data_IF_254491515496
#
_entry.id   IF_254491515496
#
_cell.length_a   1.000
_cell.length_b   1.000
_cell.length_c   1.000
_cell.angle_alpha   90.00
_cell.angle_beta   90.00
_cell.angle_gamma   90.00
#
_symmetry.space_group_name_H-M   'P 1'
#
loop_
_entity.id
_entity.type
_entity.pdbx_description
1 polymer ?
#
# COMPACT_ATOMS: atom_id res chain seq x y z
N UNK A 1 14.26 26.53 17.95
CA UNK A 1 12.50 26.03 18.34
C UNK A 1 12.27 24.92 16.97
N UNK A 2 11.75 23.69 17.29
CA UNK A 2 11.41 22.68 16.53
C UNK A 2 10.35 23.46 15.42
N UNK A 3 10.30 22.88 13.97
CA UNK A 3 9.44 23.29 13.02
C UNK A 3 8.16 22.61 13.40
N UNK A 4 7.14 23.31 13.27
CA UNK A 4 5.99 23.40 13.56
C UNK A 4 5.50 22.34 11.59
N UNK A 5 4.75 21.13 12.43
CA UNK A 5 4.35 20.63 11.50
C UNK A 5 3.13 19.95 11.38
N UNK A 6 2.04 20.10 10.50
CA UNK A 6 0.39 19.77 10.29
C UNK A 6 -0.01 18.53 9.13
N UNK A 7 -0.21 17.48 9.78
CA UNK A 7 -0.54 16.61 8.90
C UNK A 7 -2.08 16.11 9.33
N UNK A 8 -2.59 16.62 7.42
CA UNK A 8 -3.99 16.77 7.26
C UNK A 8 -4.20 15.26 6.69
N UNK A 9 -5.23 15.10 8.08
CA UNK A 9 -5.89 13.29 7.58
C UNK A 9 -5.05 12.06 7.86
N UNK A 10 -5.88 11.35 9.51
CA UNK A 10 -5.23 10.79 10.10
C UNK A 10 -5.23 9.09 9.38
N UNK A 11 -5.07 9.02 8.01
CA UNK A 11 -5.21 7.47 7.25
C UNK A 11 -3.49 6.81 7.67
N UNK A 12 -3.25 6.16 7.02
CA UNK A 12 -2.05 5.38 7.38
C UNK A 12 -0.58 6.25 7.05
N UNK A 13 -1.14 6.41 5.47
CA UNK A 13 0.17 7.65 5.04
C UNK A 13 -0.02 8.95 6.07
N UNK A 14 -1.14 9.36 6.55
CA UNK A 14 -0.63 10.42 7.19
C UNK A 14 0.24 10.13 8.34
N UNK A 15 -0.21 8.82 9.24
CA UNK A 15 0.17 8.64 10.56
C UNK A 15 1.63 8.14 10.06
N UNK A 16 2.39 7.26 9.19
CA UNK A 16 3.58 6.90 8.67
C UNK A 16 4.34 8.37 8.52
N UNK A 17 3.64 9.54 7.91
CA UNK A 17 4.65 10.63 7.88
C UNK A 17 4.89 11.33 8.98
N UNK A 18 3.58 10.96 9.94
CA UNK A 18 3.72 11.69 11.27
C UNK A 18 4.62 11.55 12.13
N UNK A 19 5.32 9.92 11.94
CA UNK A 19 5.76 9.11 13.18
C UNK A 19 7.55 8.96 12.52
N UNK A 20 7.85 9.43 11.27
CA UNK A 20 9.30 9.75 10.47
C UNK A 20 9.34 11.11 10.84
N UNK A 21 8.49 12.00 10.87
CA UNK A 21 8.88 13.40 11.18
C UNK A 21 9.30 13.81 12.16
N UNK A 22 7.93 13.21 13.61
CA UNK A 22 8.81 13.46 14.66
C UNK A 22 9.85 12.54 15.25
N UNK A 23 10.09 11.30 14.76
CA UNK A 23 11.94 11.08 14.69
C UNK A 23 12.54 11.44 14.36
N UNK A 24 12.07 12.69 13.23
CA UNK A 24 13.31 13.75 13.02
C UNK A 24 13.06 15.52 13.56
N UNK A 25 12.52 14.86 15.23
CA UNK A 25 12.53 16.29 15.86
C UNK A 25 11.33 17.07 15.74
N UNK A 26 10.69 16.85 14.49
CA UNK A 26 9.65 17.82 14.46
C UNK A 26 8.84 17.88 15.04
N UNK A 27 8.18 19.40 15.78
CA UNK A 27 6.99 19.54 16.44
C UNK A 27 5.35 19.10 15.36
N UNK A 28 4.94 17.77 15.48
CA UNK A 28 3.96 17.39 14.45
C UNK A 28 2.74 17.30 15.34
N UNK A 29 1.58 17.68 14.48
CA UNK A 29 0.44 17.53 14.70
C UNK A 29 -0.68 17.29 13.50
N UNK A 30 -1.53 15.64 14.15
CA UNK A 30 -2.59 15.37 13.08
C UNK A 30 -3.74 15.86 13.27
N UNK A 31 -4.45 16.15 12.04
CA UNK A 31 -5.83 17.15 12.36
C UNK A 31 -6.71 16.15 11.36
N UNK A 32 -7.44 15.26 12.10
CA UNK A 32 -8.33 13.87 11.55
C UNK A 32 -9.79 14.34 11.88
N UNK A 33 -11.15 14.89 10.74
CA UNK A 33 -12.29 14.91 10.78
C UNK A 33 -12.54 13.78 11.82
N UNK A 34 -12.47 12.75 11.38
CA UNK A 34 -13.04 11.35 11.95
C UNK A 34 -13.02 11.29 13.55
N UNK A 35 -13.41 10.29 14.10
CA UNK A 35 -13.63 9.95 15.65
C UNK A 35 -12.35 8.90 15.82
N UNK A 36 -11.82 8.60 14.79
CA UNK A 36 -10.36 8.00 15.26
C UNK A 36 -9.77 7.70 14.17
N UNK A 37 -8.50 6.99 14.08
CA UNK A 37 -7.30 7.51 13.26
C UNK A 37 -7.36 5.86 12.21
N UNK A 38 -6.45 5.91 10.97
CA UNK A 38 -6.81 4.65 10.27
C UNK A 38 -7.25 4.92 9.19
N UNK A 39 -7.83 5.38 8.91
CA UNK A 39 -8.76 6.13 7.71
C UNK A 39 -9.42 5.05 6.44
N UNK A 40 -8.71 4.75 5.42
CA UNK A 40 -9.52 3.25 4.64
C UNK A 40 -9.44 1.84 6.06
N UNK A 41 -8.38 1.93 6.80
CA UNK A 41 -8.38 0.85 7.57
C UNK A 41 -9.30 1.14 8.61
N UNK A 42 -9.92 0.39 8.97
CA UNK A 42 -11.05 0.88 9.74
C UNK A 42 -12.00 -0.08 10.31
N UNK A 43 -12.51 -0.69 11.40
CA UNK A 43 -13.28 -1.63 11.78
C UNK A 43 -14.98 -1.07 12.17
N UNK A 44 -15.62 -2.25 12.36
CA UNK A 44 -17.24 -1.75 12.70
C UNK A 44 -17.30 -3.18 13.77
N UNK A 45 -17.78 -2.46 15.00
CA UNK A 45 -18.37 -3.29 16.25
C UNK A 45 -19.74 -3.36 16.17
N UNK A 46 -20.42 -4.43 16.42
CA UNK A 46 -22.21 -4.39 17.13
C UNK A 46 -22.08 -5.63 17.47
N UNK A 47 -22.89 -5.47 18.21
CA UNK A 47 -23.43 -6.97 18.85
C UNK A 47 -22.75 -8.18 19.40
N UNK A 48 -21.93 -7.37 19.66
CA UNK A 48 -20.67 -8.44 20.27
C UNK A 48 -19.37 -9.00 18.86
N UNK A 49 -20.07 -8.54 17.90
CA UNK A 49 -18.67 -8.87 16.42
C UNK A 49 -18.05 -7.59 16.27
N UNK A 50 -16.99 -7.80 15.60
CA UNK A 50 -16.03 -6.59 15.01
C UNK A 50 -15.27 -6.76 13.67
N UNK A 51 -15.79 -6.40 13.21
CA UNK A 51 -15.79 -6.34 11.22
C UNK A 51 -14.78 -5.33 10.61
N UNK A 52 -13.45 -5.81 10.20
CA UNK A 52 -12.70 -4.67 9.64
C UNK A 52 -13.21 -4.68 7.83
N UNK A 53 -13.27 -3.21 7.92
CA UNK A 53 -13.86 -2.39 6.84
C UNK A 53 -13.30 -1.96 5.62
N UNK A 54 -12.11 -2.37 6.06
CA UNK A 54 -10.87 -1.91 4.84
C UNK A 54 -10.32 -3.10 4.32
N UNK A 55 -8.74 -2.76 3.87
CA UNK A 55 -8.11 -3.87 3.77
C UNK A 55 -7.81 -4.83 4.73
N UNK A 56 -8.56 -6.30 3.87
CA UNK A 56 -8.55 -7.43 4.70
C UNK A 56 -7.17 -8.29 5.16
N UNK A 57 -5.95 -8.00 4.23
CA UNK A 57 -4.48 -8.83 4.63
C UNK A 57 -3.73 -7.52 4.24
N UNK A 58 -2.57 -8.28 5.27
CA UNK A 58 -1.26 -7.38 4.98
C UNK A 58 -0.20 -7.79 3.79
N UNK A 59 0.58 -7.16 2.81
CA UNK A 59 1.66 -7.59 2.30
C UNK A 59 2.53 -6.65 2.28
N UNK A 60 3.52 -7.17 2.22
CA UNK A 60 4.74 -6.29 2.64
C UNK A 60 5.17 -6.19 3.89
N UNK A 61 5.66 -6.95 4.48
CA UNK A 61 5.07 -6.33 6.26
C UNK A 61 6.73 -5.55 6.59
N UNK A 62 7.79 -5.94 5.74
CA UNK A 62 8.96 -4.95 5.87
C UNK A 62 8.90 -3.43 5.47
N UNK A 63 7.76 -2.93 5.28
CA UNK A 63 7.17 -1.31 4.96
C UNK A 63 6.93 -1.13 6.61
N UNK A 64 6.08 -1.76 7.30
CA UNK A 64 6.16 -1.28 8.83
C UNK A 64 7.05 -1.91 9.84
N UNK A 65 7.59 -2.65 9.36
CA UNK A 65 9.23 -3.29 9.95
C UNK A 65 10.18 -1.67 9.75
N UNK A 66 10.37 -1.66 8.68
CA UNK A 66 11.27 0.08 8.38
C UNK A 66 10.65 1.18 9.15
N UNK A 67 9.07 1.19 9.05
CA UNK A 67 8.88 2.51 9.36
C UNK A 67 8.68 2.42 11.19
N UNK A 68 8.47 1.60 11.86
CA UNK A 68 8.54 1.05 13.43
C UNK A 68 10.24 1.02 13.85
N UNK A 69 11.23 0.54 12.90
CA UNK A 69 12.70 0.74 12.89
C UNK A 69 13.31 2.18 12.85
N UNK A 70 12.74 2.84 11.79
CA UNK A 70 13.39 4.05 11.60
C UNK A 70 13.10 5.14 13.17
N UNK A 71 12.09 4.58 13.90
CA UNK A 71 11.95 5.55 15.57
C UNK A 71 12.36 4.35 16.82
N UNK A 72 13.28 3.74 16.07
CA UNK A 72 14.31 2.71 17.02
C UNK A 72 13.35 1.58 17.88
N UNK A 73 12.02 1.64 17.34
CA UNK A 73 10.95 0.08 17.76
C UNK A 73 10.69 -1.12 16.94
N UNK A 74 10.44 -2.09 17.39
CA UNK A 74 10.13 -3.28 16.78
C UNK A 74 8.92 -3.18 16.27
N UNK A 75 8.38 -3.82 15.55
CA UNK A 75 7.17 -3.27 15.22
C UNK A 75 6.34 -4.83 15.71
N UNK A 76 7.13 -6.03 16.25
CA UNK A 76 6.31 -7.47 17.30
C UNK A 76 6.26 -6.98 18.37
N UNK A 77 6.90 -6.01 19.20
CA UNK A 77 6.62 -5.39 20.01
C UNK A 77 4.96 -4.81 20.47
N UNK A 78 4.18 -4.68 19.30
CA UNK A 78 3.40 -3.86 19.30
C UNK A 78 1.69 -4.79 17.98
N UNK A 79 2.97 -5.49 17.45
CA UNK A 79 1.75 -6.49 16.51
C UNK A 79 2.29 -8.22 16.68
N UNK A 80 0.83 -9.08 16.09
CA UNK A 80 1.31 -9.85 16.25
C UNK A 80 1.24 -10.74 14.40
N UNK A 81 2.20 -10.40 13.58
CA UNK A 81 1.79 -10.43 12.16
C UNK A 81 2.00 -12.32 12.14
N UNK A 82 1.12 -12.61 11.29
CA UNK A 82 0.91 -13.73 11.31
C UNK A 82 1.21 -14.44 9.47
N UNK A 83 1.97 -15.44 9.17
CA UNK A 83 1.60 -15.62 7.48
C UNK A 83 0.44 -16.47 7.75
N UNK A 84 -0.32 -16.02 6.21
CA UNK A 84 -1.52 -17.14 5.99
C UNK A 84 -1.43 -18.10 4.95
N UNK A 85 -1.13 -19.01 4.85
CA UNK A 85 -1.67 -20.20 4.18
C UNK A 85 -2.88 -21.27 4.07
N UNK A 86 -3.35 -21.61 3.36
CA UNK A 86 -3.06 -20.54 1.79
C UNK A 86 -3.41 -19.25 2.47
N UNK A 87 -2.77 -18.78 1.02
CA UNK A 87 -2.86 -17.37 0.94
C UNK A 87 -4.13 -16.52 0.30
N UNK A 88 -4.95 -17.59 -0.90
CA UNK A 88 -5.72 -17.66 -1.51
C UNK A 88 -6.66 -18.93 -1.99
N UNK A 89 -8.00 -19.67 -2.12
CA UNK A 89 -9.20 -20.43 -2.44
C UNK A 89 -9.61 -19.77 -3.42
N UNK A 90 -9.33 -20.13 -4.47
CA UNK A 90 -9.92 -19.77 -5.74
C UNK A 90 -11.34 -20.63 -6.37
N UNK A 91 -12.23 -20.52 -6.30
CA UNK A 91 -13.44 -21.58 -6.78
C UNK A 91 -13.54 -20.85 -8.55
N UNK A 92 -13.66 -22.19 -9.12
CA UNK A 92 -14.16 -22.19 -10.39
C UNK A 92 -15.33 -22.56 -10.98
N UNK A 93 -16.18 -22.02 -12.16
CA UNK A 93 -17.38 -22.41 -12.61
C UNK A 93 -18.28 -23.95 -12.25
N UNK A 94 -16.78 -24.88 -12.74
CA UNK A 94 -16.67 -25.69 -13.51
C UNK A 94 -16.80 -26.71 -12.14
N UNK A 95 -16.46 -26.16 -10.92
CA UNK A 95 -16.35 -26.66 -9.49
C UNK A 95 -14.60 -26.90 -9.02
N UNK A 96 -13.84 -26.62 -9.93
CA UNK A 96 -12.01 -26.63 -9.98
C UNK A 96 -11.88 -25.62 -8.46
N UNK A 97 -11.41 -26.42 -8.10
CA UNK A 97 -10.41 -25.28 -6.97
C UNK A 97 -9.08 -25.43 -6.76
N UNK A 98 -8.07 -23.84 -6.67
CA UNK A 98 -6.92 -24.16 -6.64
C UNK A 98 -6.19 -22.96 -5.53
N UNK A 99 -5.30 -23.85 -4.51
CA UNK A 99 -5.16 -23.28 -3.09
C UNK A 99 -3.77 -22.59 -4.01
N UNK A 100 -3.81 -20.97 -3.98
CA UNK A 100 -2.53 -20.53 -3.74
C UNK A 100 -1.47 -20.39 -2.60
N UNK A 101 -0.79 -21.05 -2.67
CA UNK A 101 0.32 -21.17 -1.46
C UNK A 101 1.95 -21.10 -1.91
N UNK A 102 2.44 -20.45 -0.90
CA UNK A 102 3.87 -20.01 -0.68
C UNK A 102 4.72 -21.18 -0.78
N UNK A 103 4.39 -22.47 -0.18
CA UNK A 103 4.84 -23.77 -0.22
C UNK A 103 4.97 -24.16 -2.11
N UNK A 104 5.93 -23.65 -2.78
CA UNK A 104 6.55 -24.04 -4.05
C UNK A 104 5.75 -25.72 -4.58
N UNK A 105 6.35 -26.62 -3.51
CA UNK A 105 5.93 -28.00 -3.75
C UNK A 105 4.41 -27.90 -3.75
N UNK A 106 3.76 -27.87 -3.04
CA UNK A 106 2.16 -28.08 -3.07
C UNK A 106 1.50 -26.79 -4.06
N UNK A 107 1.91 -25.93 -4.15
CA UNK A 107 1.32 -25.06 -5.61
C UNK A 107 1.91 -25.59 -7.02
N UNK A 108 2.79 -26.35 -7.27
CA UNK A 108 2.56 -27.12 -8.01
C UNK A 108 2.23 -28.04 -7.72
N UNK A 109 1.66 -29.18 -7.20
CA UNK A 109 0.82 -29.76 -7.21
C UNK A 109 -0.88 -29.83 -7.44
N UNK A 110 -1.17 -28.14 -6.71
CA UNK A 110 -2.17 -27.66 -6.98
C UNK A 110 -2.18 -27.25 -8.72
N UNK A 111 -1.57 -26.44 -9.25
CA UNK A 111 -1.13 -26.44 -10.45
C UNK A 111 -1.11 -27.71 -11.74
N UNK A 112 -0.90 -28.87 -11.27
CA UNK A 112 -0.57 -29.77 -11.85
C UNK A 112 -2.34 -30.56 -12.12
N UNK A 113 -3.03 -30.31 -10.98
CA UNK A 113 -4.27 -30.71 -11.01
C UNK A 113 -4.95 -30.24 -11.79
N UNK A 114 -4.91 -29.21 -12.69
CA UNK A 114 -5.33 -28.11 -13.82
C UNK A 114 -4.92 -28.42 -14.90
N UNK A 115 -3.38 -28.24 -15.24
CA UNK A 115 -2.27 -28.64 -16.68
C UNK A 115 -1.55 -29.23 -15.94
N UNK A 116 -0.59 -30.57 -16.20
CA UNK A 116 0.56 -30.66 -15.62
C UNK A 116 1.60 -29.96 -16.84
N UNK A 117 1.12 -29.51 -18.44
CA UNK A 117 2.07 -28.83 -18.79
C UNK A 117 2.55 -27.57 -18.58
N UNK A 118 1.43 -26.65 -18.63
CA UNK A 118 1.52 -25.44 -18.12
C UNK A 118 2.11 -25.23 -16.64
N UNK A 119 2.10 -26.03 -15.38
CA UNK A 119 2.53 -26.33 -14.29
C UNK A 119 4.14 -26.98 -14.35
N UNK A 120 4.81 -27.15 -15.81
CA UNK A 120 5.99 -27.48 -15.84
C UNK A 120 7.11 -26.19 -16.30
N UNK A 121 5.52 -25.08 -16.46
CA UNK A 121 6.29 -23.78 -16.96
C UNK A 121 6.30 -22.53 -15.80
N UNK A 122 6.03 -23.02 -14.58
CA UNK A 122 5.37 -22.45 -13.44
C UNK A 122 6.86 -21.56 -12.89
N UNK A 123 7.87 -22.15 -12.50
CA UNK A 123 8.99 -21.72 -11.92
C UNK A 123 9.49 -20.16 -13.41
N UNK A 124 8.92 -20.46 -14.49
CA UNK A 124 10.03 -19.95 -15.33
C UNK A 124 8.95 -18.41 -15.41
N UNK A 125 7.61 -18.89 -15.10
CA UNK A 125 6.76 -17.50 -14.70
C UNK A 125 7.57 -16.72 -13.31
N UNK A 126 7.05 -17.86 -12.40
CA UNK A 126 7.57 -16.75 -10.90
C UNK A 126 9.27 -16.53 -11.12
N UNK A 127 10.22 -16.78 -11.75
CA UNK A 127 11.23 -15.84 -12.06
C UNK A 127 11.03 -14.81 -13.23
N UNK A 128 10.29 -14.86 -13.52
CA UNK A 128 10.10 -13.31 -14.91
C UNK A 128 9.28 -12.49 -13.61
N UNK A 129 8.39 -13.23 -12.68
CA UNK A 129 7.70 -12.10 -11.70
C UNK A 129 8.81 -11.76 -10.31
N UNK A 130 9.60 -12.76 -10.14
CA UNK A 130 10.42 -11.93 -9.20
C UNK A 130 11.52 -10.89 -10.19
N UNK A 131 11.69 -10.97 -11.38
CA UNK A 131 12.63 -10.04 -12.11
C UNK A 131 11.82 -8.48 -12.21
N UNK A 132 10.34 -8.48 -12.20
CA UNK A 132 9.59 -7.53 -12.45
C UNK A 132 9.44 -6.57 -10.83
N UNK A 133 9.23 -7.69 -9.64
CA UNK A 133 9.49 -7.16 -8.55
C UNK A 133 10.87 -6.49 -8.40
N UNK A 134 12.17 -7.08 -8.22
CA UNK A 134 13.73 -6.54 -8.16
C UNK A 134 13.62 -5.41 -8.92
N UNK A 135 12.81 -5.31 -10.50
CA UNK A 135 13.32 -3.88 -10.95
C UNK A 135 12.12 -2.75 -10.30
N UNK A 136 11.20 -3.19 -9.86
CA UNK A 136 10.36 -1.93 -9.24
C UNK A 136 10.50 -1.89 -7.84
N UNK A 137 11.69 -2.51 -7.71
CA UNK A 137 12.16 -2.30 -5.82
C UNK A 137 13.52 -1.43 -5.86
N UNK A 138 13.80 -0.61 -7.17
CA UNK A 138 14.54 0.34 -7.66
C UNK A 138 14.41 1.66 -7.75
N UNK A 139 12.53 1.51 -7.97
CA UNK A 139 12.30 3.00 -8.35
C UNK A 139 10.86 2.95 -7.72
N UNK A 140 9.19 2.29 -7.38
CA UNK A 140 8.30 2.35 -7.67
C UNK A 140 7.96 2.32 -6.12
N UNK A 141 8.89 1.35 -5.27
CA UNK A 141 8.32 1.22 -3.94
C UNK A 141 9.61 2.23 -3.37
N UNK A 142 10.29 2.94 -3.54
CA UNK A 142 11.68 3.25 -3.19
C UNK A 142 11.11 5.12 -3.12
N UNK A 143 10.86 5.42 -4.72
CA UNK A 143 10.67 6.41 -4.84
C UNK A 143 9.78 6.95 -5.58
N UNK A 144 9.37 8.46 -5.75
CA UNK A 144 8.35 9.12 -6.46
C UNK A 144 8.20 9.11 -7.45
N UNK A 145 8.40 8.29 -9.08
CA UNK A 145 8.28 8.44 -9.91
C UNK A 145 7.08 9.35 -10.72
N UNK A 146 7.66 10.45 -11.21
CA UNK A 146 6.68 11.59 -12.17
C UNK A 146 6.81 11.43 -13.46
N UNK A 147 8.15 10.93 -14.22
CA UNK A 147 8.12 10.42 -15.52
C UNK A 147 8.98 9.93 -15.83
N UNK A 148 9.34 9.58 -17.19
CA UNK A 148 10.58 9.25 -17.97
C UNK A 148 12.01 9.14 -17.35
N UNK A 149 12.18 10.57 -17.08
CA UNK A 149 13.39 11.06 -16.58
C UNK A 149 13.80 10.45 -15.36
N UNK A 150 12.62 10.09 -14.42
CA UNK A 150 13.00 9.63 -13.34
C UNK A 150 13.30 8.26 -13.12
N UNK A 151 12.59 7.16 -14.04
CA UNK A 151 13.03 5.82 -14.37
C UNK A 151 14.32 6.15 -15.05
N UNK A 152 14.71 6.81 -15.93
CA UNK A 152 16.13 7.01 -16.29
C UNK A 152 17.15 6.90 -15.32
N UNK A 153 16.98 8.04 -14.28
CA UNK A 153 17.67 7.95 -13.15
C UNK A 153 17.99 6.76 -12.34
N UNK A 154 17.33 5.85 -12.37
CA UNK A 154 17.01 4.74 -11.36
C UNK A 154 17.27 3.56 -12.35
N UNK A 155 17.14 3.57 -13.24
CA UNK A 155 17.22 2.39 -14.44
C UNK A 155 17.99 2.40 -16.37
N UNK A 156 18.97 1.45 -16.34
CA UNK A 156 19.65 1.16 -17.45
C UNK A 156 18.52 1.31 -18.26
N UNK A 157 18.92 1.45 -19.78
CA UNK A 157 17.55 1.06 -20.96
C UNK A 157 17.52 -0.57 -20.90
N UNK A 158 18.71 -1.11 -20.90
CA UNK A 158 18.67 -2.43 -20.81
C UNK A 158 17.24 -2.88 -20.13
N UNK A 159 17.16 -2.47 -18.42
CA UNK A 159 16.38 -3.01 -17.25
C UNK A 159 15.07 -2.07 -17.57
N UNK A 160 14.82 -0.73 -18.83
CA UNK A 160 13.58 -0.34 -18.96
C UNK A 160 13.09 -1.50 -20.23
N UNK A 161 13.25 -2.10 -20.68
CA UNK A 161 13.44 -2.96 -21.86
C UNK A 161 12.94 -4.19 -21.14
N UNK A 162 13.80 -4.44 -19.57
CA UNK A 162 13.29 -5.71 -19.48
C UNK A 162 11.84 -5.40 -18.52
N UNK A 163 11.67 -4.32 -18.06
CA UNK A 163 10.02 -3.75 -17.42
C UNK A 163 8.78 -4.49 -18.81
N UNK A 164 9.35 -4.99 -19.43
CA UNK A 164 8.31 -5.79 -20.74
C UNK A 164 7.42 -4.19 -20.63
N UNK A 165 7.36 -3.36 -21.82
CA UNK A 165 6.52 -2.19 -21.55
C UNK A 165 5.66 -2.23 -22.61
N UNK A 166 5.79 -3.10 -23.32
CA UNK A 166 4.90 -3.45 -24.55
C UNK A 166 3.25 -4.51 -24.12
N UNK A 167 3.97 -5.82 -23.49
CA UNK A 167 2.56 -6.36 -23.34
C UNK A 167 1.69 -6.08 -22.69
N UNK A 168 0.45 -6.46 -22.38
CA UNK A 168 -0.34 -6.40 -20.70
C UNK A 168 0.20 -7.36 -20.24
N UNK A 169 -0.50 -7.52 -18.51
CA UNK A 169 -0.60 -8.40 -18.00
C UNK A 169 -0.98 -10.15 -18.46
N UNK A 170 -2.24 -9.67 -19.08
CA UNK A 170 -2.88 -10.75 -19.55
C UNK A 170 -1.90 -11.46 -20.52
N UNK A 171 -1.48 -10.49 -21.66
CA UNK A 171 -0.30 -11.63 -23.11
C UNK A 171 0.64 -12.15 -22.23
N UNK A 172 1.12 -11.85 -21.05
CA UNK A 172 3.02 -12.35 -20.48
C UNK A 172 1.89 -13.47 -19.66
N UNK A 173 0.29 -13.75 -19.17
CA UNK A 173 0.24 -14.69 -18.19
C UNK A 173 -0.08 -15.72 -19.73
N UNK A 174 -0.69 -15.93 -20.76
CA UNK A 174 -0.97 -16.27 -21.87
C UNK A 174 0.70 -16.77 -22.51
N UNK A 175 1.52 -16.06 -22.38
CA UNK A 175 2.83 -16.86 -22.67
C UNK A 175 3.19 -18.07 -22.01
N UNK A 176 3.37 -17.78 -20.61
CA UNK A 176 3.16 -19.11 -19.80
C UNK A 176 2.38 -20.36 -19.64
N UNK A 177 1.24 -20.06 -19.60
CA UNK A 177 -0.11 -20.64 -19.39
C UNK A 177 -1.26 -20.92 -20.39
N UNK A 178 -1.49 -21.92 -20.74
CA UNK A 178 -2.47 -22.53 -22.04
C UNK A 178 -3.69 -22.69 -21.17
N UNK A 179 -4.02 -22.63 -20.00
CA UNK A 179 -5.00 -23.08 -19.21
C UNK A 179 -5.18 -21.94 -19.03
N UNK A 180 -7.19 -22.03 -19.12
CA UNK A 180 -8.06 -20.40 -18.87
C UNK A 180 -8.11 -20.39 -17.42
N UNK A 181 -8.19 -21.24 -15.98
CA UNK A 181 -7.95 -21.77 -15.21
C UNK A 181 -7.03 -21.07 -14.59
N UNK A 182 -5.64 -21.01 -14.62
CA UNK A 182 -4.54 -20.70 -14.57
C UNK A 182 -4.31 -19.40 -14.89
N UNK A 183 -4.55 -18.83 -16.25
CA UNK A 183 -4.04 -17.41 -16.57
C UNK A 183 -5.26 -16.45 -15.86
N UNK A 184 -6.98 -17.05 -15.53
CA UNK A 184 -7.39 -16.60 -14.59
C UNK A 184 -6.94 -16.00 -13.02
N UNK A 185 -6.39 -17.31 -12.65
CA UNK A 185 -5.90 -17.21 -11.04
C UNK A 185 -4.79 -15.87 -11.13
N UNK A 186 -3.75 -16.06 -12.55
CA UNK A 186 -2.33 -15.20 -11.71
C UNK A 186 -2.83 -13.72 -12.52
N UNK A 187 -3.88 -13.51 -13.67
CA UNK A 187 -4.59 -12.27 -13.55
C UNK A 187 -4.77 -11.85 -12.65
N UNK A 188 -5.76 -12.36 -11.98
CA UNK A 188 -6.93 -12.08 -10.38
C UNK A 188 -5.93 -11.45 -9.67
N UNK A 189 -4.85 -11.72 -9.45
CA UNK A 189 -3.86 -11.18 -8.40
C UNK A 189 -4.02 -9.07 -9.24
N UNK A 190 -3.75 -8.72 -9.80
CA UNK A 190 -4.22 -7.03 -10.28
C UNK A 190 -5.36 -6.56 -9.72
N UNK A 191 -5.74 -7.08 -8.83
CA UNK A 191 -7.29 -6.59 -8.35
C UNK A 191 -6.79 -5.74 -7.07
N UNK A 192 -5.38 -6.05 -6.48
CA UNK A 192 -5.03 -4.99 -5.75
C UNK A 192 -4.53 -3.77 -5.52
N UNK A 193 -4.42 -3.28 -7.48
CA UNK A 193 -4.01 -2.12 -7.40
C UNK A 193 -5.82 -1.54 -8.47
N UNK A 194 -6.69 -2.38 -8.73
CA UNK A 194 -7.90 -2.45 -9.11
C UNK A 194 -7.58 -1.97 -10.84
N UNK A 195 -7.07 -2.64 -11.44
CA UNK A 195 -6.61 -2.11 -12.57
C UNK A 195 -7.34 -4.03 -13.60
N UNK A 196 -7.78 -3.51 -15.07
CA UNK A 196 -7.84 -4.82 -15.96
C UNK A 196 -6.47 -4.89 -16.24
N UNK A 197 -6.43 -6.47 -15.99
CA UNK A 197 -5.38 -7.41 -16.58
C UNK A 197 -4.97 -7.04 -18.35
N UNK A 198 -6.44 -7.00 -18.83
CA UNK A 198 -6.34 -6.92 -20.06
C UNK A 198 -5.29 -5.54 -20.54
N UNK A 199 -5.27 -4.25 -19.38
CA UNK A 199 -4.73 -3.09 -20.01
C UNK A 199 -3.59 -2.80 -19.03
N UNK A 200 -3.77 -3.40 -17.83
CA UNK A 200 -2.20 -3.00 -17.08
C UNK A 200 -1.06 -3.82 -17.50
N UNK A 201 -0.39 -3.10 -17.26
CA UNK A 201 1.65 -3.47 -18.25
C UNK A 201 1.67 -4.62 -17.26
N UNK A 202 2.57 -5.19 -17.98
CA UNK A 202 3.29 -6.74 -17.63
C UNK A 202 3.95 -6.49 -16.27
N UNK A 203 4.47 -5.70 -16.09
CA UNK A 203 5.27 -5.46 -14.98
C UNK A 203 4.61 -5.75 -14.12
N UNK A 204 3.07 -5.52 -13.90
CA UNK A 204 2.86 -5.88 -12.28
C UNK A 204 2.46 -7.45 -12.22
N UNK A 205 2.85 -8.11 -13.36
CA UNK A 205 2.75 -9.77 -12.63
C UNK A 205 3.91 -9.63 -11.42
N UNK A 206 4.57 -8.89 -11.36
CA UNK A 206 5.08 -8.72 -10.14
C UNK A 206 4.05 -8.80 -8.59
N UNK A 207 2.95 -8.81 -8.91
CA UNK A 207 2.14 -9.35 -7.64
C UNK A 207 1.90 -10.47 -7.37
N UNK A 208 2.25 -11.50 -8.40
CA UNK A 208 2.50 -13.06 -8.12
C UNK A 208 3.51 -13.20 -7.37
N UNK A 209 4.93 -12.71 -7.41
CA UNK A 209 5.96 -12.64 -6.68
C UNK A 209 5.62 -11.75 -5.26
N UNK A 210 4.75 -10.65 -4.97
CA UNK A 210 3.76 -10.34 -3.52
C UNK A 210 3.98 -11.51 -2.94
N UNK A 211 2.82 -12.40 -3.77
CA UNK A 211 1.99 -13.10 -3.12
C UNK A 211 2.76 -14.64 -2.56
N UNK A 212 3.18 -15.42 -3.66
CA UNK A 212 4.10 -16.37 -3.64
C UNK A 212 5.46 -16.83 -2.92
N UNK A 213 5.99 -15.28 -2.75
CA UNK A 213 7.68 -15.16 -2.77
C UNK A 213 7.72 -14.27 -1.20
N UNK A 214 6.62 -12.95 -0.95
CA UNK A 214 6.73 -12.68 0.13
C UNK A 214 6.08 -12.63 1.21
N UNK A 215 4.79 -13.00 0.41
CA UNK A 215 3.45 -13.87 1.29
C UNK A 215 2.49 -13.06 1.33
N UNK A 216 1.29 -13.34 1.62
CA UNK A 216 0.28 -12.90 2.31
C UNK A 216 0.12 -13.19 4.10
N UNK A 217 -0.10 -12.30 4.97
CA UNK A 217 -0.25 -12.19 6.40
C UNK A 217 -1.44 -11.35 6.74
N UNK A 218 -1.78 -11.67 8.22
CA UNK A 218 -2.40 -11.09 8.93
C UNK A 218 -2.26 -10.89 10.35
N UNK A 219 -2.63 -9.30 10.72
CA UNK A 219 -2.61 -9.17 12.00
C UNK A 219 -3.90 -9.53 12.90
N UNK A 220 -2.91 -10.47 13.91
CA UNK A 220 -3.73 -11.01 15.33
C UNK A 220 -4.54 -10.20 15.86
N UNK A 221 -5.95 -10.17 15.77
CA UNK A 221 -7.14 -9.48 16.55
C UNK A 221 -7.45 -8.01 15.22
N UNK A 222 -7.54 -8.36 13.96
CA UNK A 222 -7.67 -7.44 13.27
C UNK A 222 -6.88 -6.78 12.45
N UNK A 223 -7.16 -6.42 11.45
CA UNK A 223 -6.18 -5.56 10.66
C UNK A 223 -5.99 -3.95 11.22
N UNK A 224 -7.18 -3.41 11.83
CA UNK A 224 -7.20 -1.93 12.70
C UNK A 224 -6.18 -1.93 13.50
N UNK A 225 -5.44 -3.16 14.14
CA UNK A 225 -4.40 -2.91 15.20
C UNK A 225 -2.83 -2.76 14.68
N UNK A 226 -2.96 -2.39 13.63
CA UNK A 226 -1.94 -1.45 12.79
C UNK A 226 -1.85 -0.13 12.51
N UNK A 227 -3.46 0.43 12.55
CA UNK A 227 -3.75 1.80 13.02
C UNK A 227 -3.51 2.25 14.28
N UNK A 228 -3.53 1.48 15.53
CA UNK A 228 -3.34 1.10 16.68
C UNK A 228 -2.65 1.14 17.32
N UNK A 229 -1.33 0.46 16.79
CA UNK A 229 -0.05 0.45 17.20
C UNK A 229 0.80 1.11 16.24
N UNK A 230 0.55 2.24 15.15
CA UNK A 230 1.17 3.52 15.03
C UNK A 230 0.43 4.44 15.83
N UNK A 231 -0.57 4.59 16.61
CA UNK A 231 -1.47 5.86 17.04
C UNK A 231 -0.51 5.45 18.28
N UNK A 232 -0.10 4.17 19.12
CA UNK A 232 0.41 4.10 20.43
C UNK A 232 2.34 4.62 20.25
N UNK A 233 2.94 4.33 18.76
CA UNK A 233 4.26 4.42 18.48
C UNK A 233 3.89 6.48 18.31
N UNK A 234 2.97 7.04 17.84
CA UNK A 234 2.58 8.45 18.05
C UNK A 234 2.32 8.95 19.27
N UNK A 235 1.77 8.49 20.02
CA UNK A 235 2.02 8.87 21.84
C UNK A 235 3.37 8.95 22.12
N UNK A 236 3.81 8.15 22.05
CA UNK A 236 4.96 8.15 22.24
C UNK A 236 5.91 8.87 22.11
N UNK A 237 5.93 9.61 20.63
CA UNK A 237 6.91 10.33 20.17
C UNK A 237 6.29 11.80 20.61
N UNK A 238 5.30 11.99 21.37
CA UNK A 238 4.48 12.95 21.58
C UNK A 238 3.83 13.98 20.48
N UNK A 239 3.23 13.32 19.76
CA UNK A 239 2.30 13.89 18.45
C UNK A 239 1.14 13.90 19.23
N UNK A 240 0.81 15.77 18.77
CA UNK A 240 -0.07 15.76 18.84
C UNK A 240 -1.52 15.43 18.16
N UNK A 241 -2.50 15.11 18.28
CA UNK A 241 -3.48 14.41 17.82
C UNK A 241 -5.02 15.21 17.85
N UNK A 242 -5.12 15.98 17.12
CA UNK A 242 -6.86 16.64 17.12
C UNK A 242 -8.03 15.47 16.02
N UNK A 243 -8.46 14.58 16.93
CA UNK A 243 -10.12 13.66 16.36
C UNK A 243 -11.19 14.99 15.92
N UNK A 244 -11.90 14.36 15.79
CA UNK A 244 -13.49 15.28 14.90
C UNK A 244 -13.04 16.76 14.75
N UNK A 245 -12.06 16.91 14.03
CA UNK A 245 -11.38 18.21 13.75
C UNK A 245 -11.33 18.31 12.43
N UNK A 246 -12.02 19.11 11.70
CA UNK A 246 -12.18 18.94 9.61
C UNK A 246 -11.18 20.26 9.70
N UNK A 247 -10.50 20.21 8.33
CA UNK A 247 -9.80 21.20 7.91
C UNK A 247 -10.56 21.93 7.04
N UNK A 248 -11.61 22.70 7.13
CA UNK A 248 -11.99 23.74 6.01
C UNK A 248 -11.21 24.57 5.06
N UNK A 249 -9.95 24.87 5.10
CA UNK A 249 -9.08 25.95 3.85
C UNK A 249 -8.28 25.98 4.53
N UNK A 250 -6.62 25.79 3.82
CA UNK A 250 -5.22 25.93 3.37
C UNK A 250 -5.03 27.77 2.43
N UNK A 251 -4.66 28.21 3.26
CA UNK A 251 -3.89 29.40 2.70
C UNK A 251 -2.63 29.36 2.21
N UNK A 252 -2.10 30.26 0.89
CA UNK A 252 -0.95 30.09 0.49
C UNK A 252 -0.77 31.43 0.25
N UNK A 253 0.74 31.67 0.98
CA UNK A 253 1.46 33.45 0.17
C UNK A 253 2.89 32.95 -0.21
N UNK A 254 2.68 33.18 -1.59
CA UNK A 254 4.28 33.29 -1.90
C UNK A 254 4.92 31.57 -2.37
N UNK A 255 3.72 30.68 -2.61
CA UNK A 255 3.75 29.45 -2.68
C UNK A 255 3.72 28.54 -1.53
N UNK A 256 3.74 29.28 -0.16
CA UNK A 256 4.03 29.20 0.80
C UNK A 256 2.86 28.83 1.73
N UNK A 257 2.93 27.50 2.59
CA UNK A 257 1.53 27.43 3.05
C UNK A 257 1.68 28.82 4.58
N UNK A 258 0.50 29.20 4.86
CA UNK A 258 1.33 30.15 5.50
C UNK A 258 -0.31 29.94 7.10
N UNK A 259 -1.64 29.35 6.43
CA UNK A 259 -2.42 29.22 7.52
C UNK A 259 -3.52 27.71 7.24
N UNK A 260 -3.43 27.34 8.48
CA UNK A 260 -4.86 25.77 8.08
C UNK A 260 -6.00 26.35 8.66
N UNK A 261 -6.96 26.32 8.33
CA UNK A 261 -8.20 26.99 9.12
C UNK A 261 -9.03 25.42 9.40
N UNK A 262 -9.17 25.50 10.43
CA UNK A 262 -10.07 24.40 11.06
C UNK A 262 -11.44 24.92 11.40
N UNK A 263 -12.50 23.54 11.25
CA UNK A 263 -13.73 23.58 11.60
C UNK A 263 -14.02 23.99 12.87
N UNK A 264 -14.97 24.79 13.64
CA UNK A 264 -15.14 25.83 14.97
C UNK A 264 -13.66 27.34 14.72
N UNK A 265 -13.84 27.87 13.90
CA UNK A 265 -12.65 28.73 14.00
C UNK A 265 -11.29 29.05 14.27
N UNK A 266 -10.48 27.90 14.70
CA UNK A 266 -9.14 27.86 14.95
C UNK A 266 -8.42 27.90 13.96
N UNK A 267 -6.95 28.47 13.81
CA UNK A 267 -6.55 28.72 12.78
C UNK A 267 -5.18 28.38 12.89
N UNK A 268 -4.37 27.57 12.31
CA UNK A 268 -2.99 27.10 12.81
C UNK A 268 -2.10 27.26 11.74
N UNK A 269 -0.94 27.86 12.15
CA UNK A 269 0.22 28.64 11.64
C UNK A 269 1.48 27.75 11.37
N UNK A 270 1.76 26.45 10.55
CA UNK A 270 2.67 25.72 10.56
C UNK A 270 3.77 26.16 9.46
N UNK A 271 4.64 25.84 10.04
CA UNK A 271 6.08 25.82 8.71
C UNK A 271 5.98 24.91 7.86
N UNK A 272 5.44 23.63 7.84
CA UNK A 272 5.12 22.48 6.87
C UNK A 272 3.92 21.79 6.99
N UNK A 273 2.81 21.63 5.83
CA UNK A 273 1.63 20.77 5.46
C UNK A 273 2.18 19.55 4.89
N UNK A 274 1.77 18.42 5.34
CA UNK A 274 1.34 17.12 4.84
C UNK A 274 0.32 16.69 4.47
N UNK A 275 -0.52 16.43 3.37
CA UNK A 275 -1.50 16.18 3.28
C UNK A 275 -1.42 14.53 2.33
N UNK A 276 -3.01 13.71 3.71
CA UNK A 276 -2.84 12.26 3.35
C UNK A 276 -4.61 12.73 2.64
N UNK A 277 -4.62 13.45 2.15
CA UNK A 277 -6.03 13.58 1.12
C UNK A 277 -5.42 13.04 -0.25
N UNK A 278 -6.55 12.79 -0.90
CA UNK A 278 -6.32 12.66 -2.57
C UNK A 278 -6.19 14.23 -3.34
N UNK A 279 -5.02 13.87 -3.85
CA UNK A 279 -4.44 15.37 -4.32
C UNK A 279 -5.60 16.13 -5.07
N UNK A 280 -6.55 16.10 -6.13
CA UNK A 280 -7.44 16.71 -6.58
C UNK A 280 -8.62 17.27 -5.84
N UNK A 281 -9.29 16.59 -4.57
CA UNK A 281 -9.84 17.13 -3.60
C UNK A 281 -9.07 17.85 -2.55
N UNK A 282 -7.95 17.69 -2.63
CA UNK A 282 -6.86 19.00 -1.43
C UNK A 282 -6.91 20.05 -2.32
N UNK A 283 -6.54 20.42 -3.98
CA UNK A 283 -6.36 21.45 -3.82
C UNK A 283 -7.69 22.32 -4.72
N UNK A 284 -8.81 21.34 -5.33
CA UNK A 284 -10.10 22.20 -5.11
C UNK A 284 -10.77 22.73 -4.20
N UNK A 285 -10.59 22.08 -3.03
CA UNK A 285 -11.79 22.11 -1.83
C UNK A 285 -11.10 23.08 -0.61
N UNK A 286 -9.76 22.45 -0.32
CA UNK A 286 -8.57 23.38 0.63
C UNK A 286 -8.32 24.62 -0.04
N UNK A 287 -7.54 24.40 -0.97
CA UNK A 287 -6.79 25.46 -1.43
C UNK A 287 -7.12 26.18 -2.33
N UNK A 288 -8.80 26.03 -2.58
CA UNK A 288 -9.65 26.92 -3.70
C UNK A 288 -8.66 27.04 -5.02
N UNK A 289 -8.08 26.34 -5.32
CA UNK A 289 -7.01 26.60 -6.59
C UNK A 289 -7.54 25.60 -8.06
N UNK A 290 -7.92 27.18 -8.63
CA UNK A 290 -8.04 26.08 -10.16
C UNK A 290 -7.36 25.83 -10.46
N UNK A 291 -5.98 25.39 -10.55
CA UNK A 291 -4.29 24.64 -10.97
C UNK A 291 -3.94 23.75 -10.25
N UNK A 292 -4.91 22.48 -10.23
CA UNK A 292 -4.21 21.62 -9.25
C UNK A 292 -2.98 20.96 -10.47
N UNK A 293 -2.11 20.22 -10.28
CA UNK A 293 -0.66 19.63 -10.63
C UNK A 293 -1.39 18.96 -11.57
#
# INVERSE_FOLDING_TARGET
>A
MSEQVTVIGGGLAGMASAIRLAGEEYNVTIIEKGERLGGKLNQRMGKGYIFDTGPSILTLPWVLEELFESVGKDVHDYLDIQRIEPGWRTFFEDGTKIDLTSDLPKMLEELKKVSKDDASRFFEYLDYCNKMYDLSMKSFYRDSISGVSDLRANHSLKEMWAMDPFHSLNQTTERFFKDKHLQQLFNFLIMYIGSSPYEAPAMLSQMTHVQLGVGVYYVQGGMYKIAEAMESVLEEQGVSIRLNTEVEKVTTKKKKVTEVHLAGGDVLTPDLVVSNLEVIPFYEHLMESKKAP
#
